data_IF_384497390886
#
_entry.id   IF_384497390886
#
_cell.length_a   1.000
_cell.length_b   1.000
_cell.length_c   1.000
_cell.angle_alpha   90.00
_cell.angle_beta   90.00
_cell.angle_gamma   90.00
#
_symmetry.space_group_name_H-M   'P 1'
#
loop_
_entity.id
_entity.type
_entity.pdbx_description
1 polymer ?
#
# COMPACT_ATOMS: atom_id res chain seq x y z
N UNK A 1 -22.05 -18.60 13.18
CA UNK A 1 -21.04 -18.53 11.56
C UNK A 1 -21.64 -17.80 10.99
N UNK A 2 -20.67 -16.47 11.57
CA UNK A 2 -20.98 -15.09 10.79
C UNK A 2 -20.71 -15.29 9.60
N UNK A 3 -21.21 -15.37 8.76
CA UNK A 3 -21.00 -15.37 6.97
C UNK A 3 -20.64 -13.61 6.71
N UNK A 4 -19.18 -13.75 6.69
CA UNK A 4 -18.38 -12.57 6.04
C UNK A 4 -18.98 -12.54 4.75
N UNK A 5 -19.66 -11.35 4.21
CA UNK A 5 -20.33 -11.02 3.15
C UNK A 5 -19.27 -10.77 2.21
N UNK A 6 -18.08 -12.18 1.65
CA UNK A 6 -17.53 -11.94 0.58
C UNK A 6 -17.79 -11.00 -0.59
N UNK A 7 -17.05 -10.42 -0.81
CA UNK A 7 -17.28 -9.30 -1.66
C UNK A 7 -16.30 -9.11 -2.52
N UNK A 8 -16.15 -9.00 -3.54
CA UNK A 8 -14.79 -9.20 -4.75
C UNK A 8 -14.51 -7.66 -4.41
N UNK A 9 -13.53 -7.60 -4.43
CA UNK A 9 -12.55 -5.97 -4.64
C UNK A 9 -10.90 -6.18 -4.66
N UNK A 10 -10.52 -4.82 -4.95
CA UNK A 10 -8.64 -4.72 -5.35
C UNK A 10 -8.10 -4.60 -3.74
N UNK A 11 -7.04 -5.23 -3.84
CA UNK A 11 -6.26 -5.03 -3.12
C UNK A 11 -5.11 -3.84 -3.49
N UNK A 12 -4.57 -3.61 -2.38
CA UNK A 12 -3.57 -2.51 -3.43
C UNK A 12 -2.80 -3.34 -1.96
N UNK A 13 -0.67 -3.42 -2.18
CA UNK A 13 0.10 -2.91 -1.27
C UNK A 13 0.91 -1.75 -1.97
N UNK A 14 1.51 -0.83 -0.92
CA UNK A 14 2.35 0.09 -1.74
C UNK A 14 3.02 -0.10 -0.52
N UNK A 15 4.78 -0.07 -1.15
CA UNK A 15 6.22 0.18 0.10
C UNK A 15 7.40 1.03 -1.12
N UNK A 16 8.05 1.75 -0.04
CA UNK A 16 9.23 2.46 -0.25
C UNK A 16 10.25 1.58 -0.68
N UNK A 17 10.52 1.56 -1.64
CA UNK A 17 11.78 1.44 -2.17
C UNK A 17 13.01 1.86 -1.52
N UNK A 18 13.62 0.81 -0.92
CA UNK A 18 15.35 0.67 -0.03
C UNK A 18 15.11 2.14 0.94
N UNK A 19 14.20 2.07 1.23
CA UNK A 19 13.75 3.36 2.49
C UNK A 19 15.02 3.04 3.68
N UNK A 20 15.51 2.31 4.00
CA UNK A 20 16.47 2.10 4.73
C UNK A 20 18.05 2.67 4.47
N UNK A 21 18.21 2.47 3.36
CA UNK A 21 18.94 3.32 3.03
C UNK A 21 18.85 5.05 2.52
N UNK A 22 17.38 5.49 2.24
CA UNK A 22 17.55 6.95 2.03
C UNK A 22 17.63 7.24 3.24
N UNK A 23 16.99 6.27 4.73
CA UNK A 23 16.53 7.26 5.44
C UNK A 23 18.66 7.44 6.12
N UNK A 24 19.16 6.65 5.47
CA UNK A 24 20.73 6.76 6.23
C UNK A 24 21.55 7.96 5.36
N UNK A 25 21.19 8.05 4.02
CA UNK A 25 22.00 9.63 3.13
C UNK A 25 21.53 10.52 3.57
N UNK A 26 19.90 10.79 3.88
CA UNK A 26 19.50 11.91 4.16
C UNK A 26 19.17 12.51 5.61
N UNK A 27 19.92 11.46 6.63
CA UNK A 27 19.97 11.52 7.75
C UNK A 27 18.43 11.97 8.64
N UNK A 28 17.77 10.99 7.64
CA UNK A 28 16.06 11.45 8.80
C UNK A 28 16.10 10.26 9.91
N UNK A 29 15.09 11.02 10.67
CA UNK A 29 14.78 10.00 12.35
C UNK A 29 13.70 9.13 11.82
N UNK A 30 14.16 7.64 11.87
CA UNK A 30 13.50 6.44 11.87
C UNK A 30 12.15 6.30 12.85
N UNK A 31 12.84 7.21 13.97
CA UNK A 31 10.85 7.58 14.53
C UNK A 31 9.76 8.66 14.76
N UNK A 32 10.31 9.36 13.57
CA UNK A 32 9.24 10.36 12.99
C UNK A 32 9.00 10.59 11.56
N UNK A 33 7.64 10.96 11.17
CA UNK A 33 7.69 11.58 9.84
C UNK A 33 8.54 12.39 9.61
N UNK A 34 9.07 11.75 8.34
CA UNK A 34 10.13 13.09 7.33
C UNK A 34 8.92 13.25 6.28
N UNK A 35 9.54 14.36 4.93
CA UNK A 35 8.95 14.43 3.63
C UNK A 35 7.92 13.49 3.08
N UNK A 36 8.84 12.65 2.66
CA UNK A 36 8.50 11.37 1.88
C UNK A 36 7.65 10.63 2.87
N UNK A 37 7.78 9.81 4.01
CA UNK A 37 6.97 9.30 4.85
C UNK A 37 5.59 9.99 5.19
N UNK A 38 5.80 11.40 5.60
CA UNK A 38 4.50 11.67 6.09
C UNK A 38 3.62 12.40 4.60
N UNK A 39 4.19 12.59 3.07
CA UNK A 39 3.70 13.10 2.29
C UNK A 39 2.69 11.15 1.75
N UNK A 40 3.63 10.22 2.21
CA UNK A 40 3.23 9.31 2.11
C UNK A 40 1.98 8.84 2.70
N UNK A 41 1.87 9.26 3.86
CA UNK A 41 1.02 8.89 4.76
C UNK A 41 -0.77 9.94 4.03
N UNK A 42 -0.23 10.98 3.38
CA UNK A 42 -1.47 11.72 3.72
C UNK A 42 -2.17 11.55 1.92
N UNK A 43 -1.25 10.68 1.50
CA UNK A 43 -1.87 10.41 0.08
C UNK A 43 -2.59 9.23 0.38
N UNK A 44 -2.19 7.83 1.36
CA UNK A 44 -3.27 6.78 1.40
C UNK A 44 -3.90 7.64 2.13
N UNK A 45 -3.95 8.18 3.20
CA UNK A 45 -5.11 8.45 4.01
C UNK A 45 -6.17 9.04 2.77
N UNK A 46 -6.08 9.93 1.80
CA UNK A 46 -6.41 10.54 0.69
C UNK A 46 -7.37 9.36 -0.20
N UNK A 47 -6.37 8.72 -0.46
CA UNK A 47 -7.02 7.42 -1.58
C UNK A 47 -8.10 6.97 -0.73
N UNK A 48 -7.70 6.57 0.72
CA UNK A 48 -8.23 5.45 1.31
C UNK A 48 -9.76 6.11 1.59
N UNK A 49 -10.11 7.66 1.70
CA UNK A 49 -11.61 8.29 1.95
C UNK A 49 -12.03 8.22 0.47
N UNK A 50 -11.50 8.34 -0.55
CA UNK A 50 -12.19 8.87 -2.27
C UNK A 50 -12.47 7.32 -1.99
N UNK A 51 -11.74 6.05 -2.16
CA UNK A 51 -12.37 5.16 -2.00
C UNK A 51 -12.89 4.22 -1.16
N UNK A 52 -13.32 4.83 0.13
CA UNK A 52 -13.93 4.06 0.83
C UNK A 52 -13.42 2.89 1.14
N UNK A 53 -11.85 2.79 1.33
CA UNK A 53 -11.24 1.84 1.33
C UNK A 53 -10.78 1.41 2.94
N UNK A 54 -10.67 0.39 3.29
CA UNK A 54 -9.99 -0.01 4.83
C UNK A 54 -8.50 -0.59 4.52
N UNK A 55 -7.89 0.16 5.47
CA UNK A 55 -6.81 0.10 5.81
C UNK A 55 -6.64 -1.33 6.66
N UNK A 56 -5.89 -2.21 6.00
CA UNK A 56 -5.55 -2.91 7.04
C UNK A 56 -4.36 -3.00 8.17
N UNK A 57 -2.72 -2.52 7.39
CA UNK A 57 -2.26 -2.16 8.06
C UNK A 57 -1.45 -0.60 7.61
N UNK A 58 -0.41 -0.33 8.24
CA UNK A 58 0.79 0.28 7.95
C UNK A 58 0.80 2.15 7.51
N UNK A 59 -0.69 2.64 8.05
CA UNK A 59 -1.03 3.92 7.90
C UNK A 59 -0.81 4.43 9.15
N UNK A 60 0.90 5.42 9.05
CA UNK A 60 1.06 5.39 10.49
C UNK A 60 1.38 6.89 10.13
N UNK A 61 0.62 7.61 11.60
CA UNK A 61 0.51 9.34 11.18
C UNK A 61 1.95 9.40 12.56
N UNK A 62 2.30 8.77 13.64
CA UNK A 62 3.03 9.39 14.41
C UNK A 62 4.77 8.38 13.90
N UNK A 63 4.89 7.45 12.78
CA UNK A 63 6.15 7.66 12.58
C UNK A 63 6.23 7.85 11.13
N UNK A 64 4.97 7.67 10.53
CA UNK A 64 5.32 7.89 9.05
C UNK A 64 4.96 7.08 8.17
N UNK A 65 4.26 6.76 7.21
CA UNK A 65 4.05 5.47 6.38
C UNK A 65 4.82 5.09 5.41
N UNK A 66 5.67 3.49 5.39
CA UNK A 66 6.53 3.39 4.87
C UNK A 66 5.98 1.96 3.62
N UNK A 67 4.75 1.22 4.46
CA UNK A 67 4.04 0.42 3.70
C UNK A 67 2.81 0.43 4.23
N UNK A 68 1.90 0.24 3.54
CA UNK A 68 0.49 -0.09 3.60
C UNK A 68 -0.35 -1.14 2.52
N UNK A 69 -1.28 -1.63 3.56
CA UNK A 69 -1.95 -2.73 3.06
C UNK A 69 -3.30 -2.13 3.23
N UNK A 70 -3.99 -1.82 1.56
CA UNK A 70 -5.57 -1.42 1.28
C UNK A 70 -6.02 -2.26 0.72
N UNK A 71 -7.61 -2.31 1.36
CA UNK A 71 -8.50 -3.13 0.46
C UNK A 71 -10.15 -2.08 0.27
N UNK A 72 -10.25 -2.56 -0.89
CA UNK A 72 -10.99 -1.34 -1.76
C UNK A 72 -12.44 -2.53 -2.60
N UNK A 73 -13.51 -2.87 -1.33
CA UNK A 73 -14.31 -3.34 -1.74
C UNK A 73 -15.18 -3.05 -3.10
N UNK A 74 -15.82 -3.89 -3.89
CA UNK A 74 -16.51 -4.08 -5.07
C UNK A 74 -15.60 -3.02 -6.15
N UNK A 75 -14.58 -2.45 -6.36
CA UNK A 75 -13.83 -1.74 -6.82
C UNK A 75 -12.81 -2.54 -7.87
N UNK A 76 -12.76 -2.44 -8.98
CA UNK A 76 -11.57 -3.16 -9.87
C UNK A 76 -10.10 -2.68 -9.82
N UNK A 77 -9.43 -3.24 -10.01
CA UNK A 77 -7.87 -2.41 -10.43
C UNK A 77 -7.59 -1.37 -11.10
N UNK A 78 -8.13 -1.14 -11.85
CA UNK A 78 -8.09 -0.61 -13.54
C UNK A 78 -9.06 0.29 -13.00
N UNK A 79 -9.65 1.15 -11.74
CA UNK A 79 -10.67 1.97 -11.82
C UNK A 79 -10.01 3.06 -10.76
N UNK A 80 -8.66 2.58 -10.02
CA UNK A 80 -7.61 3.05 -9.10
C UNK A 80 -6.44 3.72 -9.41
N UNK A 81 -6.15 2.82 -10.72
CA UNK A 81 -4.59 2.62 -11.41
C UNK A 81 -4.02 4.16 -11.58
N UNK A 82 -4.96 5.08 -11.93
CA UNK A 82 -4.66 6.88 -12.20
C UNK A 82 -3.86 7.33 -10.34
N UNK A 83 -5.16 7.06 -9.77
CA UNK A 83 -4.29 7.27 -8.45
C UNK A 83 -3.36 7.11 -8.01
N UNK A 84 -3.27 5.31 -8.20
CA UNK A 84 -1.97 4.70 -7.83
C UNK A 84 -0.88 5.46 -8.39
N UNK A 85 -0.60 5.79 -9.99
CA UNK A 85 0.14 6.04 -10.25
C UNK A 85 0.43 8.16 -9.83
N UNK A 86 -0.28 8.32 -9.34
CA UNK A 86 -0.43 10.20 -8.88
C UNK A 86 0.40 9.64 -7.52
N UNK A 87 0.07 8.70 -6.50
CA UNK A 87 1.00 9.15 -5.53
C UNK A 87 2.51 7.99 -5.60
N UNK A 88 2.14 7.55 -6.87
CA UNK A 88 3.93 6.80 -7.39
C UNK A 88 4.58 8.19 -7.52
N UNK A 89 4.29 8.76 -8.77
CA UNK A 89 5.10 9.80 -8.80
C UNK A 89 5.28 10.83 -8.00
N UNK A 90 4.26 11.02 -7.29
CA UNK A 90 4.22 12.31 -6.02
C UNK A 90 5.31 11.83 -5.15
N UNK A 91 5.90 10.66 -4.41
CA UNK A 91 6.97 10.34 -4.05
C UNK A 91 7.84 10.31 -5.19
N UNK A 92 7.87 9.69 -6.08
CA UNK A 92 8.98 10.09 -7.12
C UNK A 92 10.03 11.56 -6.60
N UNK A 93 8.88 12.68 -7.10
CA UNK A 93 8.96 13.69 -6.88
C UNK A 93 10.06 14.29 -5.86
N UNK A 94 9.81 13.80 -4.52
CA UNK A 94 10.68 13.98 -3.40
C UNK A 94 11.94 12.96 -2.86
N UNK A 95 12.23 12.57 -4.38
CA UNK A 95 13.37 11.59 -4.25
C UNK A 95 13.57 10.18 -3.66
N UNK A 96 12.31 9.89 -4.03
CA UNK A 96 12.22 8.56 -3.25
C UNK A 96 11.17 7.43 -4.10
N UNK A 97 11.33 6.65 -4.41
CA UNK A 97 10.15 5.80 -5.44
C UNK A 97 9.66 4.41 -4.70
N UNK A 98 8.22 4.11 -5.20
CA UNK A 98 7.56 3.43 -4.41
C UNK A 98 6.89 2.13 -5.76
N UNK A 99 7.15 1.02 -5.07
CA UNK A 99 6.40 -0.20 -5.58
C UNK A 99 5.13 -0.24 -4.64
N UNK A 100 3.78 -1.05 -5.42
CA UNK A 100 2.76 -0.68 -5.88
C UNK A 100 2.42 -2.53 -6.17
N UNK A 101 2.10 -3.42 -5.30
CA UNK A 101 1.54 -4.21 -5.52
C UNK A 101 -0.55 -4.53 -5.49
N UNK A 102 -1.00 -5.06 -6.97
CA UNK A 102 -2.44 -4.88 -6.86
C UNK A 102 -2.97 -6.17 -6.96
N UNK A 103 -4.06 -6.51 -6.64
CA UNK A 103 -5.26 -7.97 -7.04
C UNK A 103 -6.07 -7.47 -6.62
N UNK A 104 -6.83 -8.72 -7.67
CA UNK A 104 -8.35 -8.24 -7.67
C UNK A 104 -8.87 -10.00 -7.08
N UNK A 105 -10.16 -9.93 -6.44
CA UNK A 105 -10.44 -11.20 -5.83
C UNK A 105 -11.10 -11.15 -4.27
N UNK A 106 -11.90 -12.18 -4.09
CA UNK A 106 -12.36 -12.36 -2.67
C UNK A 106 -11.34 -11.29 -1.81
N UNK A 107 -12.66 -10.22 -1.06
CA UNK A 107 -12.31 -9.70 0.29
C UNK A 107 -12.23 -10.56 1.27
N UNK A 108 -11.92 -10.88 2.51
CA UNK A 108 -12.33 -10.88 3.60
C UNK A 108 -11.98 -10.02 4.42
N UNK A 109 -12.63 -9.14 5.32
CA UNK A 109 -12.94 -7.75 6.13
C UNK A 109 -12.71 -8.12 7.35
N UNK A 110 -11.41 -8.44 7.27
CA UNK A 110 -11.57 -9.07 9.01
C UNK A 110 -10.17 -8.07 9.56
N UNK A 111 -10.68 -7.54 10.67
CA UNK A 111 -9.62 -6.50 11.48
C UNK A 111 -8.34 -7.17 11.96
N UNK A 112 -7.46 -7.07 10.87
CA UNK A 112 -5.74 -7.63 11.51
C UNK A 112 -5.62 -7.05 12.95
N UNK A 113 -5.27 -7.99 13.55
CA UNK A 113 -4.22 -7.52 15.05
C UNK A 113 -3.00 -7.42 14.90
N UNK A 114 -2.34 -7.79 13.90
CA UNK A 114 -1.11 -7.78 14.09
C UNK A 114 -0.58 -7.55 12.35
N UNK A 115 0.47 -7.78 11.62
CA UNK A 115 0.98 -7.60 10.33
C UNK A 115 0.91 -9.22 9.86
N UNK A 116 1.42 -10.19 10.57
CA UNK A 116 0.94 -11.20 9.78
C UNK A 116 0.04 -11.65 9.29
N UNK A 117 -1.52 -11.10 10.66
CA UNK A 117 -2.64 -11.45 9.71
C UNK A 117 -3.18 -10.47 8.84
N UNK A 118 -2.18 -9.34 8.87
CA UNK A 118 -2.61 -8.60 7.03
C UNK A 118 -2.49 -9.09 6.16
N UNK A 119 -1.74 -10.16 6.18
CA UNK A 119 -1.37 -10.81 4.54
C UNK A 119 -1.68 -12.15 4.65
N UNK A 120 -2.68 -12.78 5.09
CA UNK A 120 -3.53 -13.88 5.38
C UNK A 120 -4.21 -14.13 4.24
N UNK A 121 -5.17 -13.34 3.74
CA UNK A 121 -6.22 -13.64 3.01
C UNK A 121 -5.47 -13.66 1.52
N UNK A 122 -6.42 -14.22 0.76
CA UNK A 122 -5.84 -14.90 -0.69
C UNK A 122 -5.34 -13.37 -1.51
N UNK A 123 -6.55 -12.86 -1.90
CA UNK A 123 -5.95 -11.71 -2.54
C UNK A 123 -5.16 -11.01 -2.15
N UNK A 124 -4.77 -10.46 -0.71
CA UNK A 124 -3.39 -10.25 -0.20
C UNK A 124 -2.27 -10.51 -0.59
N UNK A 125 -2.15 -12.50 -0.20
CA UNK A 125 -1.47 -12.85 -0.90
C UNK A 125 -0.71 -12.83 -2.23
N UNK A 126 -1.99 -12.72 -3.45
CA UNK A 126 -1.75 -12.29 -4.83
C UNK A 126 -1.27 -10.69 -4.87
N UNK A 127 -1.66 -9.71 -4.00
CA UNK A 127 -1.27 -8.22 -4.55
C UNK A 127 0.42 -8.23 -3.63
N UNK A 128 0.57 -9.14 -2.39
CA UNK A 128 2.26 -9.12 -2.12
C UNK A 128 2.73 -9.86 -3.10
N UNK A 129 2.79 -10.85 -4.11
CA UNK A 129 3.23 -11.54 -4.68
C UNK A 129 3.44 -10.31 -6.22
N UNK A 130 2.72 -9.55 -6.53
CA UNK A 130 2.88 -8.65 -7.13
C UNK A 130 3.63 -7.37 -7.38
N UNK A 131 3.55 -7.09 -5.26
CA UNK A 131 4.86 -6.36 -5.05
C UNK A 131 5.89 -6.72 -5.13
N UNK A 132 6.49 -7.86 -5.04
CA UNK A 132 7.80 -8.69 -5.23
C UNK A 132 8.02 -8.70 -6.62
N UNK A 133 6.93 -9.02 -7.44
CA UNK A 133 7.31 -9.11 -8.89
C UNK A 133 7.99 -7.35 -9.37
N UNK A 134 7.15 -6.16 -8.74
CA UNK A 134 7.30 -5.19 -8.96
C UNK A 134 8.95 -4.60 -8.68
N UNK A 135 9.23 -5.09 -7.42
CA UNK A 135 10.27 -4.71 -6.75
C UNK A 135 11.48 -5.46 -7.35
N UNK A 136 11.20 -6.99 -7.70
CA UNK A 136 12.11 -7.92 -8.15
C UNK A 136 12.66 -7.06 -9.96
N UNK A 137 11.86 -6.47 -10.20
CA UNK A 137 12.01 -5.53 -11.90
C UNK A 137 12.35 -4.17 -11.58
N UNK A 138 13.58 -4.24 -10.64
CA UNK A 138 13.90 -2.57 -10.59
C UNK A 138 12.91 -2.24 -9.73
N UNK A 139 11.68 -1.94 -8.45
CA UNK A 139 11.10 -1.29 -8.10
C UNK A 139 10.10 -0.15 -9.29
N UNK A 140 9.85 1.14 -8.16
CA UNK A 140 9.55 1.82 -8.66
C UNK A 140 8.23 2.17 -9.89
N UNK A 141 7.37 0.47 -9.59
CA UNK A 141 6.63 0.27 -10.28
C UNK A 141 5.17 -0.10 -9.77
N UNK A 142 3.99 -0.33 -10.27
CA UNK A 142 2.70 -0.83 -10.35
C UNK A 142 2.51 -1.94 -11.21
N UNK A 143 2.40 -3.52 -10.38
CA UNK A 143 1.86 -4.57 -10.88
C UNK A 143 0.53 -5.19 -10.34
N UNK A 144 -0.05 -5.48 -11.24
CA UNK A 144 -1.95 -6.13 -10.98
C UNK A 144 -1.11 -7.62 -11.25
N UNK A 145 -2.08 -8.72 -10.24
CA UNK A 145 -2.24 -9.84 -10.64
C UNK A 145 -3.66 -10.61 -10.14
#
# INVERSE_FOLDING_TARGET
MRLSKVSNGTVVIVDLDKFEKITEEKVFDRYKPNIITGTLTQLIENFTRKWQAHVLYGLDYERGTEEAVILIPMVKPEEVIEDLENIRRNIEKLGATLSIGVSYGPLDVIKARNRREAYSGLTVKRALKALREAKRKGGNKIIIM
#
